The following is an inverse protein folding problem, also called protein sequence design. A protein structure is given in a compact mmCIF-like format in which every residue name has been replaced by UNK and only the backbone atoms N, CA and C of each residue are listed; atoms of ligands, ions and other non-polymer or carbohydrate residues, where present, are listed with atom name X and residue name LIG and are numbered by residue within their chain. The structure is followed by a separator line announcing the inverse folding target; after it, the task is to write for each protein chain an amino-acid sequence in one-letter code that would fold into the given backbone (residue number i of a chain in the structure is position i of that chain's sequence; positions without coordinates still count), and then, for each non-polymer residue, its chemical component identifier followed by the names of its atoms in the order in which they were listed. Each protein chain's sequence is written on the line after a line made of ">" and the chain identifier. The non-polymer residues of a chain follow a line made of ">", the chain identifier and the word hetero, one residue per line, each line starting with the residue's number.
data_IF_792736315751
#
_entry.id   IF_792736315751
#
_cell.length_a   1.000
_cell.length_b   1.000
_cell.length_c   1.000
_cell.angle_alpha   90.00
_cell.angle_beta   90.00
_cell.angle_gamma   90.00
#
_symmetry.space_group_name_H-M   'P 1'
#
loop_
_entity.id
_entity.type
_entity.pdbx_description
1 polymer ?
#
# COMPACT_ATOMS: atom_id res chain seq x y z
N UNK A 1 -6.84 -16.18 16.00
CA UNK A 1 -5.29 -16.43 16.01
C UNK A 1 -5.08 -17.67 14.86
N UNK A 2 -4.32 -17.53 14.25
CA UNK A 2 -3.56 -18.51 13.46
C UNK A 2 -4.56 -18.47 12.09
N UNK A 3 -4.95 -16.94 11.70
CA UNK A 3 -5.36 -17.46 10.91
C UNK A 3 -5.45 -15.62 9.52
N UNK A 4 -5.49 -16.12 8.64
CA UNK A 4 -5.12 -14.86 7.41
C UNK A 4 -5.98 -13.67 7.55
N UNK A 5 -7.20 -13.71 8.26
CA UNK A 5 -8.64 -12.78 8.57
C UNK A 5 -7.55 -11.97 9.68
N UNK A 6 -6.74 -12.62 10.81
CA UNK A 6 -6.45 -11.30 11.94
C UNK A 6 -5.31 -10.44 11.10
N UNK A 7 -4.77 -11.13 10.29
CA UNK A 7 -3.78 -10.05 9.53
C UNK A 7 -4.78 -9.03 8.55
N UNK A 8 -5.42 -9.42 8.11
CA UNK A 8 -6.12 -8.28 7.00
C UNK A 8 -6.94 -7.58 7.79
N UNK A 9 -7.38 -7.94 8.72
CA UNK A 9 -8.14 -6.67 9.86
C UNK A 9 -7.27 -5.60 10.75
N UNK A 10 -6.36 -6.21 10.86
CA UNK A 10 -5.41 -5.47 11.80
C UNK A 10 -4.57 -4.32 10.95
N UNK A 11 -4.24 -4.93 9.41
CA UNK A 11 -4.20 -3.69 8.15
C UNK A 11 -5.02 -3.17 7.53
N UNK A 12 -6.07 -3.26 7.60
CA UNK A 12 -7.21 -2.85 6.77
C UNK A 12 -7.20 -1.04 7.66
N UNK A 13 -6.72 -0.44 8.40
CA UNK A 13 -6.46 0.30 9.20
C UNK A 13 -5.37 1.14 8.89
N UNK A 14 -5.12 2.16 8.08
CA UNK A 14 -3.93 2.92 7.46
C UNK A 14 -3.95 4.89 7.65
N UNK A 15 -3.44 4.73 9.47
CA UNK A 15 -3.89 6.29 9.33
C UNK A 15 -3.01 7.74 8.12
N UNK A 16 -1.76 7.28 7.73
CA UNK A 16 -1.25 7.87 7.03
C UNK A 16 -1.58 7.72 5.48
N UNK A 17 -2.45 6.98 5.08
CA UNK A 17 -2.84 6.53 3.70
C UNK A 17 -4.48 7.85 3.82
N UNK A 18 -4.70 7.37 4.84
CA UNK A 18 -6.25 8.81 5.13
C UNK A 18 -5.74 10.04 5.37
N UNK A 19 -4.63 10.44 6.03
CA UNK A 19 -3.88 11.65 5.96
C UNK A 19 -3.42 12.33 4.39
N UNK A 20 -3.03 11.55 4.06
CA UNK A 20 -2.26 11.28 2.32
C UNK A 20 -3.25 12.10 1.58
N UNK A 21 -4.34 11.07 1.30
CA UNK A 21 -5.34 11.23 0.43
C UNK A 21 -6.39 12.55 0.91
N UNK A 22 -6.54 12.59 1.97
CA UNK A 22 -7.15 13.84 2.68
C UNK A 22 -6.99 15.03 2.68
N UNK A 23 -5.47 15.11 2.53
CA UNK A 23 -4.79 16.76 2.02
C UNK A 23 -5.00 16.67 0.86
N UNK A 24 -4.77 15.96 -0.26
CA UNK A 24 -4.46 16.30 -1.46
C UNK A 24 -6.06 16.54 -1.97
N UNK A 25 -7.03 15.87 -1.44
CA UNK A 25 -8.69 16.03 -1.63
C UNK A 25 -9.07 17.35 -1.07
N UNK A 26 -8.51 17.98 0.17
CA UNK A 26 -8.10 19.30 0.13
C UNK A 26 -7.79 20.41 -0.89
N UNK A 27 -6.79 19.74 -1.85
CA UNK A 27 -6.54 20.94 -2.81
C UNK A 27 -7.44 20.89 -4.16
N UNK A 28 -8.18 20.13 -3.92
CA UNK A 28 -9.19 20.30 -5.16
C UNK A 28 -10.41 21.11 -5.40
N UNK A 29 -10.16 22.38 -6.12
CA UNK A 29 -11.03 23.31 -6.34
C UNK A 29 -12.95 23.29 -6.26
N UNK A 30 -13.13 23.38 -5.14
CA UNK A 30 -14.94 23.69 -4.62
C UNK A 30 -15.78 23.28 -6.28
N UNK A 31 -15.48 24.22 -6.90
CA UNK A 31 -15.73 24.47 -7.88
C UNK A 31 -16.14 23.14 -8.83
N UNK A 32 -15.25 22.11 -8.59
CA UNK A 32 -15.89 21.08 -9.58
C UNK A 32 -17.01 19.95 -8.83
N UNK A 33 -17.08 20.12 -7.05
CA UNK A 33 -18.06 19.29 -6.64
C UNK A 33 -19.23 20.41 -6.74
N UNK A 34 -19.06 21.73 -6.99
CA UNK A 34 -20.47 22.89 -7.23
C UNK A 34 -21.23 22.54 -8.38
N UNK A 35 -20.41 22.36 -9.53
CA UNK A 35 -20.55 21.97 -10.79
C UNK A 35 -21.90 20.85 -11.12
N UNK A 36 -21.19 19.63 -10.27
CA UNK A 36 -21.34 18.61 -9.91
C UNK A 36 -23.03 18.71 -9.32
N UNK A 37 -23.22 19.22 -8.35
CA UNK A 37 -24.43 19.61 -7.55
C UNK A 37 -25.45 20.35 -8.68
N UNK A 38 -24.83 21.28 -8.95
CA UNK A 38 -25.79 22.13 -10.06
C UNK A 38 -26.48 21.36 -11.15
N UNK A 39 -25.94 20.06 -11.77
CA UNK A 39 -26.35 18.80 -12.50
C UNK A 39 -27.13 18.04 -11.68
N UNK A 40 -27.15 18.18 -10.67
CA UNK A 40 -28.26 16.98 -9.81
C UNK A 40 -27.18 15.69 -9.06
N UNK A 41 -26.05 15.65 -9.53
CA UNK A 41 -25.59 14.73 -8.85
C UNK A 41 -25.35 14.77 -7.26
N UNK A 42 -25.85 13.46 -6.63
CA UNK A 42 -25.74 12.92 -5.18
C UNK A 42 -24.45 12.93 -4.80
N UNK A 43 -23.96 12.97 -3.46
CA UNK A 43 -22.58 12.89 -3.25
C UNK A 43 -21.54 12.09 -3.63
N UNK A 44 -22.30 10.51 -3.60
CA UNK A 44 -22.22 9.47 -3.66
C UNK A 44 -21.45 9.62 -5.56
N UNK A 45 -22.04 10.35 -6.02
CA UNK A 45 -22.06 10.31 -7.64
C UNK A 45 -20.88 11.24 -7.96
N UNK A 46 -20.35 12.26 -7.27
CA UNK A 46 -19.54 13.18 -7.19
C UNK A 46 -17.85 12.82 -6.69
N UNK A 47 -18.40 11.91 -5.30
CA UNK A 47 -16.88 11.02 -4.86
C UNK A 47 -16.79 10.33 -6.27
N UNK A 48 -17.38 9.47 -6.82
CA UNK A 48 -16.91 8.18 -7.66
C UNK A 48 -16.14 8.69 -8.80
N UNK A 49 -17.63 10.19 -9.46
CA UNK A 49 -17.27 10.34 -10.72
C UNK A 49 -16.60 11.69 -10.81
N UNK A 50 -15.80 12.45 -9.78
CA UNK A 50 -15.42 13.76 -9.79
C UNK A 50 -13.78 13.24 -9.31
N UNK A 51 -14.42 13.19 -7.35
CA UNK A 51 -13.10 13.20 -6.74
C UNK A 51 -12.41 12.28 -6.92
N UNK A 52 -12.82 11.20 -7.32
CA UNK A 52 -12.01 9.70 -7.49
C UNK A 52 -10.81 9.76 -8.50
N UNK A 53 -11.62 10.03 -9.84
CA UNK A 53 -10.69 10.17 -10.87
C UNK A 53 -9.81 11.02 -10.68
N UNK A 54 -10.34 12.08 -10.08
CA UNK A 54 -9.34 13.18 -10.21
C UNK A 54 -8.17 12.64 -9.05
N UNK A 55 -8.38 12.32 -7.78
CA UNK A 55 -7.14 11.64 -7.09
C UNK A 55 -6.51 10.62 -7.50
N UNK A 56 -6.67 9.93 -8.55
CA UNK A 56 -6.18 8.57 -8.93
C UNK A 56 -4.69 8.35 -8.67
N UNK A 57 -3.82 9.46 -9.10
CA UNK A 57 -2.31 9.38 -8.69
C UNK A 57 -1.98 9.37 -7.21
N UNK A 58 -2.40 9.97 -6.17
CA UNK A 58 -2.59 10.12 -5.14
C UNK A 58 -2.69 8.53 -4.50
N UNK A 59 -3.81 7.93 -4.39
CA UNK A 59 -4.90 6.92 -4.22
C UNK A 59 -3.81 5.74 -4.41
N UNK A 60 -3.19 5.89 -5.92
CA UNK A 60 -1.94 4.66 -6.17
C UNK A 60 -0.79 4.91 -5.24
N UNK A 61 -0.20 6.25 -5.05
CA UNK A 61 1.12 6.18 -4.34
C UNK A 61 0.74 5.54 -2.55
N UNK A 62 -0.54 6.09 -2.33
CA UNK A 62 -1.03 5.39 -0.97
C UNK A 62 -1.24 4.23 -1.00
N UNK A 63 -1.79 3.71 -1.78
CA UNK A 63 -2.19 1.70 -1.75
C UNK A 63 -0.49 1.54 -2.01
N UNK A 64 0.60 1.61 -2.96
CA UNK A 64 1.91 0.97 -3.18
C UNK A 64 2.55 1.29 -1.59
N UNK A 65 2.40 2.51 -0.91
CA UNK A 65 2.49 2.72 0.15
C UNK A 65 2.33 1.44 1.20
N UNK A 66 1.13 1.63 1.27
CA UNK A 66 0.22 0.64 2.10
C UNK A 66 1.04 -0.72 1.92
N UNK A 67 1.04 -1.20 0.74
CA UNK A 67 1.37 -2.81 0.40
C UNK A 67 2.80 -2.87 0.72
N UNK A 68 3.72 -1.98 0.54
CA UNK A 68 5.36 -2.00 0.86
C UNK A 68 5.26 -1.81 2.72
N UNK A 69 4.48 -1.04 3.14
CA UNK A 69 4.66 -1.44 4.58
C UNK A 69 3.66 -2.73 5.07
N UNK A 70 2.50 -3.87 4.35
CA UNK A 70 2.37 -4.52 4.26
C UNK A 70 3.36 -5.73 4.34
N UNK A 71 3.99 -5.50 2.81
CA UNK A 71 4.44 -6.46 2.95
C UNK A 71 6.01 -6.98 4.10
N UNK A 72 6.41 -5.83 3.96
CA UNK A 72 7.58 -5.85 4.77
C UNK A 72 7.09 -6.03 6.37
N UNK A 73 5.56 -6.09 7.13
CA UNK A 73 5.11 -6.12 8.99
C UNK A 73 5.83 -7.75 8.82
N UNK A 74 6.18 -7.86 9.70
CA UNK A 74 6.84 -8.88 10.39
C UNK A 74 6.50 -9.08 12.00
N UNK A 75 6.44 -8.14 12.78
CA UNK A 75 5.29 -8.12 13.98
C UNK A 75 4.22 -8.80 14.03
N UNK A 76 3.28 -8.06 13.32
CA UNK A 76 1.86 -8.48 13.27
C UNK A 76 1.55 -10.37 12.41
N UNK A 77 2.20 -10.69 11.99
CA UNK A 77 2.72 -12.05 11.45
C UNK A 77 3.00 -12.65 13.11
N UNK A 78 3.94 -12.34 13.42
CA UNK A 78 4.78 -13.19 14.52
C UNK A 78 4.08 -13.48 15.52
N UNK A 79 3.12 -12.45 15.96
CA UNK A 79 1.87 -12.12 16.66
C UNK A 79 0.85 -13.17 16.54
N UNK A 80 0.49 -13.45 15.56
CA UNK A 80 -1.19 -13.75 14.86
C UNK A 80 -1.11 -15.00 14.46
N UNK A 81 0.33 -15.58 13.95
CA UNK A 81 0.63 -16.79 13.26
C UNK A 81 1.17 -17.55 13.79
N UNK A 82 0.81 -18.86 13.54
CA UNK A 82 1.88 -19.66 14.59
C UNK A 82 2.54 -21.20 13.68
N UNK A 83 0.93 -21.18 12.61
CA UNK A 83 1.42 -22.66 11.78
C UNK A 83 2.29 -22.02 10.93
N UNK A 84 3.41 -22.79 10.16
CA UNK A 84 4.24 -22.08 9.13
C UNK A 84 3.86 -22.17 7.78
N UNK A 85 2.85 -22.82 7.59
CA UNK A 85 2.69 -22.89 5.68
C UNK A 85 1.82 -21.71 5.68
N UNK A 86 1.44 -20.90 6.90
CA UNK A 86 0.48 -19.57 7.23
C UNK A 86 1.48 -18.63 7.43
N UNK A 87 2.47 -18.53 7.62
CA UNK A 87 3.93 -17.51 7.78
C UNK A 87 3.92 -16.59 6.36
N UNK A 88 4.04 -15.38 7.24
CA UNK A 88 4.62 -14.18 5.80
C UNK A 88 5.96 -14.20 5.37
N UNK A 89 6.58 -13.73 4.23
CA UNK A 89 7.31 -14.16 3.92
C UNK A 89 8.71 -13.48 4.81
N UNK A 90 8.50 -12.25 5.17
CA UNK A 90 9.36 -12.10 6.16
C UNK A 90 9.67 -12.86 7.63
N UNK A 91 8.48 -13.24 7.76
CA UNK A 91 8.21 -14.30 9.03
C UNK A 91 8.94 -15.72 8.61
N UNK A 92 8.68 -16.29 7.35
CA UNK A 92 9.12 -17.72 7.12
C UNK A 92 10.87 -17.24 7.02
N UNK A 93 11.50 -16.59 6.65
CA UNK A 93 12.61 -16.07 6.57
C UNK A 93 13.62 -16.28 7.86
N UNK A 94 12.63 -15.69 9.14
CA UNK A 94 13.40 -16.25 10.19
C UNK A 94 13.94 -18.03 10.21
N UNK A 95 13.00 -18.66 9.41
CA UNK A 95 12.94 -20.18 9.85
C UNK A 95 14.14 -20.31 9.21
N UNK A 96 14.50 -20.12 8.07
CA UNK A 96 16.11 -20.27 7.48
C UNK A 96 17.18 -20.09 8.67
N UNK A 97 17.14 -18.89 9.13
CA UNK A 97 18.11 -18.65 10.30
C UNK A 97 18.17 -19.81 11.66
N UNK A 98 19.04 -20.78 11.10
CA UNK A 98 19.36 -22.23 11.99
C UNK A 98 19.05 -21.86 13.35
N UNK A 99 19.09 -23.26 13.98
CA UNK A 99 19.38 -22.93 15.41
C UNK A 99 20.42 -23.36 16.18
N UNK A 100 20.95 -22.48 16.87
CA UNK A 100 22.32 -22.45 17.60
C UNK A 100 23.14 -21.83 16.96
N UNK A 101 23.20 -21.11 15.97
CA UNK A 101 24.26 -20.08 15.16
C UNK A 101 24.89 -20.95 13.92
N UNK A 102 24.29 -21.83 13.28
CA UNK A 102 24.40 -22.25 12.00
C UNK A 102 23.65 -21.08 10.99
N UNK A 103 23.83 -20.46 10.91
CA UNK A 103 22.89 -19.90 9.55
C UNK A 103 23.55 -20.01 8.59
N UNK A 104 22.89 -20.68 7.86
CA UNK A 104 23.16 -20.40 6.30
C UNK A 104 22.54 -19.32 5.21
N UNK A 105 23.74 -18.76 5.64
CA UNK A 105 23.87 -16.64 4.93
C UNK A 105 23.17 -16.88 3.48
N UNK A 106 24.18 -18.20 2.79
CA UNK A 106 23.97 -17.89 1.10
C UNK A 106 21.92 -18.28 1.40
N UNK A 107 21.61 -19.05 1.92
CA UNK A 107 20.27 -19.44 1.78
C UNK A 107 19.20 -18.29 2.42
N UNK A 108 19.52 -17.77 3.50
CA UNK A 108 18.81 -16.29 3.88
C UNK A 108 19.41 -15.51 2.64
N UNK A 109 19.95 -15.06 2.09
CA UNK A 109 20.08 -14.25 1.11
C UNK A 109 19.61 -14.03 -0.09
N UNK A 110 19.18 -15.85 -0.43
CA UNK A 110 18.64 -15.97 -1.70
C UNK A 110 17.12 -16.12 -1.08
N UNK A 111 16.52 -16.01 -0.35
CA UNK A 111 15.34 -15.66 0.45
C UNK A 111 15.08 -14.50 0.03
N UNK A 112 15.94 -13.11 0.60
CA UNK A 112 15.99 -12.23 0.40
C UNK A 112 16.15 -11.67 -1.06
N UNK A 113 16.12 -11.85 -1.72
CA UNK A 113 16.29 -12.17 -3.20
C UNK A 113 15.06 -11.80 -3.60
N UNK A 114 14.91 -13.47 -3.26
CA UNK A 114 13.03 -13.43 -3.90
C UNK A 114 12.09 -12.47 -3.34
N UNK A 115 12.66 -12.54 -2.26
CA UNK A 115 11.30 -11.29 -1.29
C UNK A 115 11.19 -9.82 -2.02
N UNK A 116 12.49 -9.33 -2.75
CA UNK A 116 12.53 -8.26 -3.10
C UNK A 116 11.83 -8.10 -4.77
N UNK A 117 11.73 -9.54 -5.34
CA UNK A 117 10.97 -9.74 -6.96
C UNK A 117 9.84 -8.76 -6.69
N UNK A 118 8.75 -9.11 -5.53
CA UNK A 118 7.29 -8.66 -5.82
C UNK A 118 7.54 -7.49 -5.73
N UNK A 119 7.90 -6.85 -4.68
CA UNK A 119 8.11 -5.33 -4.44
C UNK A 119 8.57 -4.70 -5.90
N UNK A 120 9.56 -4.38 -6.64
CA UNK A 120 10.12 -4.14 -7.77
C UNK A 120 9.19 -4.23 -8.79
N UNK A 121 8.69 -5.55 -9.17
CA UNK A 121 7.57 -5.88 -10.67
C UNK A 121 6.37 -4.83 -10.04
N UNK A 122 5.61 -4.71 -8.96
CA UNK A 122 4.67 -3.89 -8.58
C UNK A 122 5.09 -2.72 -8.33
N UNK A 123 6.52 -2.13 -8.43
CA UNK A 123 7.21 -0.62 -8.90
C UNK A 123 7.33 -0.47 -9.97
N UNK A 124 8.11 -1.21 -11.10
CA UNK A 124 8.12 -1.08 -12.32
C UNK A 124 6.95 -0.95 -13.02
N UNK A 125 5.54 -1.83 -12.56
CA UNK A 125 4.57 -1.43 -13.51
C UNK A 125 3.49 -0.64 -13.22
N UNK A 126 4.21 0.09 -11.83
CA UNK A 126 3.05 1.32 -10.92
C UNK A 126 4.36 2.54 -11.50
N UNK A 127 4.88 2.30 -11.76
CA UNK A 127 6.17 4.12 -11.82
C UNK A 127 5.52 4.60 -12.78
N UNK A 128 4.96 4.23 -14.05
CA UNK A 128 4.38 5.43 -14.81
C UNK A 128 3.22 5.77 -14.45
N UNK A 129 1.87 5.10 -13.67
CA UNK A 129 1.06 5.91 -12.96
C UNK A 129 1.67 7.08 -11.79
N UNK A 130 2.55 6.56 -11.35
CA UNK A 130 3.14 7.01 -9.74
C UNK A 130 4.03 8.49 -10.40
N UNK A 131 4.25 8.59 -11.47
CA UNK A 131 5.27 10.04 -12.08
C UNK A 131 3.86 10.53 -12.92
N UNK A 132 2.96 10.29 -13.29
CA UNK A 132 1.77 11.06 -14.42
C UNK A 132 1.18 12.36 -13.20
N UNK A 133 1.50 11.72 -12.02
CA UNK A 133 0.41 12.93 -11.02
C UNK A 133 1.36 13.99 -10.02
N UNK A 134 2.96 13.66 -10.21
CA UNK A 134 3.43 14.68 -9.69
C UNK A 134 4.21 15.77 -10.71
N UNK A 135 3.56 16.06 -11.75
CA UNK A 135 3.74 16.79 -13.03
C UNK A 135 3.26 18.08 -12.90
N UNK A 136 1.74 17.93 -12.67
CA UNK A 136 0.44 18.58 -12.64
C UNK A 136 0.74 20.03 -11.59
N UNK A 137 1.63 19.43 -10.74
CA UNK A 137 1.56 20.41 -9.14
C UNK A 137 3.00 20.99 -9.40
N UNK A 138 3.62 21.39 -10.30
CA UNK A 138 5.15 21.46 -10.55
C UNK A 138 5.12 23.28 -11.04
N UNK A 139 4.10 23.15 -12.22
CA UNK A 139 4.36 24.22 -13.18
C UNK A 139 3.02 25.33 -12.82
N UNK A 140 3.29 25.44 -11.79
CA UNK A 140 2.62 26.91 -11.30
C UNK A 140 3.36 27.79 -10.29
N UNK A 141 4.17 28.73 -10.69
CA UNK A 141 5.02 29.92 -10.72
C UNK A 141 5.23 30.68 -10.78
#
# INVERSE_FOLDING_TARGET
>A
IDTLWSLIVTQTYYPLGIFLLRQFMLTIPKSYDEAAYLDGASKIQVLNHVIIPMSKAPILVVVFMHFISTWNNFFGPMIFISTNSKMTLPLGLTLLKGNMGATNLSLVMAGVILALIVPLMIYVVGQKHLMGGVMISGIKS
#
